data_IF_788038804115
#
_entry.id   IF_788038804115
#
_cell.length_a   1.000
_cell.length_b   1.000
_cell.length_c   1.000
_cell.angle_alpha   90.00
_cell.angle_beta   90.00
_cell.angle_gamma   90.00
#
_symmetry.space_group_name_H-M   'P 1'
#
loop_
_entity.id
_entity.type
_entity.pdbx_description
1 polymer ?
#
# COMPACT_ATOMS: atom_id res chain seq x y z
N UNK A 1 -7.55 -47.77 29.41
CA UNK A 1 -7.48 -46.38 28.38
C UNK A 1 -5.52 -46.48 28.10
N UNK A 2 -5.52 -46.50 27.03
CA UNK A 2 -3.96 -46.46 26.48
C UNK A 2 -3.24 -45.56 26.41
N UNK A 3 -2.02 -45.32 26.68
CA UNK A 3 -1.15 -44.16 26.77
C UNK A 3 -1.49 -44.02 25.17
N UNK A 4 -1.06 -44.27 24.32
CA UNK A 4 -1.33 -44.07 22.72
C UNK A 4 -2.54 -43.50 22.45
N UNK A 5 -3.42 -43.71 22.60
CA UNK A 5 -4.69 -43.30 23.10
C UNK A 5 -5.05 -42.07 23.08
N UNK A 6 -4.50 -41.86 24.47
CA UNK A 6 -4.88 -40.12 25.56
C UNK A 6 -3.56 -39.33 24.71
N UNK A 7 -2.48 -39.73 23.77
CA UNK A 7 -1.63 -38.94 22.88
C UNK A 7 -2.88 -38.74 21.93
N UNK A 8 -3.06 -39.27 21.00
CA UNK A 8 -4.19 -39.10 20.23
C UNK A 8 -5.21 -38.15 20.46
N UNK A 9 -5.85 -38.20 21.29
CA UNK A 9 -6.99 -37.30 21.86
C UNK A 9 -6.61 -36.12 21.97
N UNK A 10 -4.77 -35.96 22.58
CA UNK A 10 -4.49 -34.63 23.02
C UNK A 10 -4.09 -34.15 21.54
N UNK A 11 -3.69 -34.57 20.83
CA UNK A 11 -3.45 -33.89 19.60
C UNK A 11 -4.65 -33.21 18.64
N UNK A 12 -5.88 -34.30 19.41
CA UNK A 12 -7.04 -33.79 18.45
C UNK A 12 -7.20 -32.55 18.84
N UNK A 13 -7.26 -32.65 20.34
CA UNK A 13 -8.11 -31.44 20.96
C UNK A 13 -7.08 -29.94 20.39
N UNK A 14 -5.68 -30.31 20.25
CA UNK A 14 -4.47 -29.25 19.83
C UNK A 14 -5.00 -28.76 18.09
N UNK A 15 -5.27 -29.81 17.42
CA UNK A 15 -6.02 -29.40 16.41
C UNK A 15 -7.00 -28.59 16.56
N UNK A 16 -8.40 -28.96 16.84
CA UNK A 16 -9.46 -28.54 16.98
C UNK A 16 -9.01 -27.00 17.85
N UNK A 17 -8.42 -26.74 19.01
CA UNK A 17 -7.92 -25.40 18.77
C UNK A 17 -7.15 -25.12 18.16
N UNK A 18 -6.30 -24.99 17.78
CA UNK A 18 -5.98 -24.69 16.25
C UNK A 18 -6.85 -23.99 15.23
N UNK A 19 -7.73 -24.81 14.60
CA UNK A 19 -8.49 -24.68 13.87
C UNK A 19 -9.64 -23.61 14.57
N UNK A 20 -10.16 -23.68 15.72
CA UNK A 20 -10.96 -22.45 16.08
C UNK A 20 -10.26 -21.23 16.08
N UNK A 21 -9.05 -21.02 16.45
CA UNK A 21 -8.01 -19.69 16.70
C UNK A 21 -8.36 -19.17 15.10
N UNK A 22 -7.90 -20.48 13.89
CA UNK A 22 -7.76 -20.03 12.60
C UNK A 22 -8.99 -18.88 12.12
N UNK A 23 -10.07 -19.61 12.50
CA UNK A 23 -11.29 -19.41 11.93
C UNK A 23 -11.33 -17.82 12.43
N UNK A 24 -11.63 -17.61 13.72
CA UNK A 24 -11.77 -16.50 14.78
C UNK A 24 -10.84 -15.73 14.16
N UNK A 25 -9.39 -15.92 13.43
CA UNK A 25 -8.93 -14.70 12.93
C UNK A 25 -9.59 -14.59 11.67
N UNK A 26 -9.43 -15.41 10.48
CA UNK A 26 -10.15 -15.26 9.40
C UNK A 26 -11.38 -14.14 9.62
N UNK A 27 -12.57 -14.59 10.52
CA UNK A 27 -13.73 -14.27 10.45
C UNK A 27 -13.11 -12.91 10.98
N UNK A 28 -12.99 -11.98 11.97
CA UNK A 28 -12.79 -11.17 12.34
C UNK A 28 -11.53 -10.16 12.24
N UNK A 29 -10.75 -10.86 11.74
CA UNK A 29 -9.67 -9.94 11.52
C UNK A 29 -9.21 -10.00 10.14
N UNK A 30 -9.08 -10.84 8.78
CA UNK A 30 -9.18 -11.04 7.58
C UNK A 30 -9.99 -10.30 6.60
N UNK A 31 -11.12 -10.43 6.78
CA UNK A 31 -12.03 -9.63 6.07
C UNK A 31 -12.17 -8.43 6.03
N UNK A 32 -11.75 -7.54 7.60
CA UNK A 32 -11.96 -6.06 7.45
C UNK A 32 -10.58 -5.68 7.04
N UNK A 33 -9.64 -6.14 7.26
CA UNK A 33 -8.20 -5.47 6.72
C UNK A 33 -8.36 -5.91 5.68
N UNK A 34 -8.93 -6.71 4.44
CA UNK A 34 -9.42 -6.79 2.97
C UNK A 34 -10.18 -5.62 2.61
N UNK A 35 -11.30 -5.23 3.36
CA UNK A 35 -12.16 -3.89 3.35
C UNK A 35 -11.13 -3.11 3.40
N UNK A 36 -10.63 -2.57 4.72
CA UNK A 36 -9.61 -1.50 4.53
C UNK A 36 -8.74 -1.36 3.69
N UNK A 37 -8.16 -2.11 3.29
CA UNK A 37 -6.86 -2.23 2.45
C UNK A 37 -7.52 -1.81 0.93
N UNK A 38 -8.59 -2.39 0.24
CA UNK A 38 -8.92 -2.05 -0.81
C UNK A 38 -9.31 -0.71 -0.84
N UNK A 39 -10.28 0.19 0.20
CA UNK A 39 -10.50 1.45 0.62
C UNK A 39 -8.96 2.67 0.52
N UNK A 40 -8.04 2.00 0.97
CA UNK A 40 -6.41 2.65 1.10
C UNK A 40 -6.16 2.44 0.01
N UNK A 41 -5.78 1.38 -1.19
CA UNK A 41 -5.92 1.14 -2.57
C UNK A 41 -6.44 2.22 -3.43
N UNK A 42 -8.10 1.82 -2.95
CA UNK A 42 -8.49 2.83 -3.83
C UNK A 42 -8.50 5.07 -4.06
N UNK A 43 -8.15 5.15 -2.69
CA UNK A 43 -7.66 6.55 -2.61
C UNK A 43 -6.60 6.66 -3.15
N UNK A 44 -5.48 5.83 -2.98
CA UNK A 44 -4.13 6.08 -3.56
C UNK A 44 -4.50 6.15 -5.17
N UNK A 45 -4.98 5.43 -5.81
CA UNK A 45 -5.35 5.40 -7.10
C UNK A 45 -5.64 6.76 -7.18
N UNK A 46 -6.67 6.91 -6.26
CA UNK A 46 -7.08 8.52 -7.03
C UNK A 46 -6.13 9.88 -6.78
N UNK A 47 -5.52 9.58 -5.62
CA UNK A 47 -4.35 10.64 -6.17
C UNK A 47 -3.13 10.63 -6.85
N UNK A 48 -3.03 9.50 -7.39
CA UNK A 48 -1.80 9.35 -8.00
C UNK A 48 -2.36 9.82 -9.37
N UNK A 49 -3.67 10.05 -9.93
CA UNK A 49 -4.38 9.64 -11.21
C UNK A 49 -4.76 11.59 -10.96
N UNK A 50 -5.01 12.13 -9.94
CA UNK A 50 -5.27 13.37 -9.80
C UNK A 50 -3.95 14.82 -9.77
N UNK A 51 -2.63 13.64 -9.24
CA UNK A 51 -1.16 14.21 -9.80
C UNK A 51 -1.30 14.03 -11.01
N UNK A 52 -1.60 13.18 -11.95
CA UNK A 52 -0.79 12.98 -13.40
C UNK A 52 -2.13 13.87 -14.06
N UNK A 53 -3.02 14.17 -14.03
CA UNK A 53 -3.74 15.34 -14.27
C UNK A 53 -3.33 16.71 -14.31
N UNK A 54 -3.09 16.63 -12.81
CA UNK A 54 -2.57 18.26 -12.36
C UNK A 54 -1.13 18.73 -13.36
N UNK A 55 -0.39 18.01 -13.34
CA UNK A 55 1.13 18.43 -13.66
C UNK A 55 0.34 18.12 -15.65
N UNK A 56 -0.32 17.05 -16.23
CA UNK A 56 -0.54 17.30 -17.43
C UNK A 56 -1.32 18.69 -17.80
N UNK A 57 -2.28 19.12 -17.07
CA UNK A 57 -3.05 20.63 -16.86
C UNK A 57 -1.78 21.96 -16.65
N UNK A 58 -0.28 21.42 -16.50
CA UNK A 58 0.47 22.50 -16.25
C UNK A 58 0.73 23.01 -14.81
N UNK A 59 -0.41 22.69 -13.66
CA UNK A 59 -0.18 23.43 -12.28
C UNK A 59 1.36 23.41 -12.20
N UNK A 60 1.56 24.08 -11.06
CA UNK A 60 2.82 24.00 -10.22
C UNK A 60 3.04 22.98 -9.77
N UNK A 61 3.93 22.17 -9.63
CA UNK A 61 4.88 21.10 -8.94
C UNK A 61 4.72 21.28 -7.56
N UNK A 62 4.72 22.65 -7.16
CA UNK A 62 4.80 22.75 -5.50
C UNK A 62 3.51 22.56 -5.15
N UNK A 63 2.68 23.67 -5.99
CA UNK A 63 0.49 22.88 -5.43
C UNK A 63 0.00 21.71 -5.48
N UNK A 64 0.62 21.04 -6.62
CA UNK A 64 0.62 19.51 -7.01
C UNK A 64 0.72 18.39 -5.37
N UNK A 65 2.38 19.27 -4.95
CA UNK A 65 3.19 18.36 -3.96
C UNK A 65 1.90 18.52 -2.61
N UNK A 66 1.90 19.78 -2.56
CA UNK A 66 1.10 20.44 -1.21
C UNK A 66 -0.15 19.82 -1.37
N UNK A 67 -0.99 19.57 -2.24
CA UNK A 67 -2.02 18.88 -2.17
C UNK A 67 -2.13 17.13 -1.72
N UNK A 68 -1.07 16.87 -2.43
CA UNK A 68 -0.50 15.04 -2.25
C UNK A 68 -0.44 14.64 -0.43
N UNK A 69 0.17 16.36 -0.24
CA UNK A 69 0.45 15.99 1.70
C UNK A 69 -0.83 16.23 2.25
N UNK A 70 -1.68 16.95 1.59
CA UNK A 70 -2.86 17.34 2.52
C UNK A 70 -3.82 16.17 2.70
N UNK A 71 -4.26 15.62 0.85
CA UNK A 71 -4.43 14.37 0.78
C UNK A 71 -3.89 13.04 2.04
N UNK A 72 -2.90 12.81 1.96
CA UNK A 72 -2.00 12.00 3.23
C UNK A 72 -2.94 12.14 3.99
N UNK A 73 -3.50 12.97 4.81
CA UNK A 73 -3.89 13.41 6.21
C UNK A 73 -5.47 12.71 6.40
N UNK A 74 -5.90 13.09 5.53
CA UNK A 74 -7.45 12.58 5.45
C UNK A 74 -7.22 11.19 6.16
N UNK A 75 -7.05 10.08 5.51
CA UNK A 75 -7.30 8.57 5.93
C UNK A 75 -6.08 7.89 6.94
N UNK A 76 -5.75 8.59 7.63
CA UNK A 76 -4.19 8.04 8.49
C UNK A 76 -5.22 6.95 9.36
N UNK A 77 -6.50 7.17 9.45
CA UNK A 77 -7.38 5.78 10.41
C UNK A 77 -7.66 4.90 10.23
N UNK A 78 -7.77 4.71 8.56
CA UNK A 78 -8.08 3.04 7.59
C UNK A 78 -6.47 2.40 7.92
N UNK A 79 -5.49 2.92 7.35
CA UNK A 79 -4.37 3.09 7.77
C UNK A 79 -3.84 2.47 9.28
N UNK A 80 -3.99 2.91 10.24
CA UNK A 80 -3.66 2.51 11.20
C UNK A 80 -4.13 1.39 11.60
N UNK A 81 -5.98 1.11 11.55
CA UNK A 81 -6.14 -0.06 11.71
C UNK A 81 -5.40 -0.96 11.09
N UNK A 82 -5.12 -1.43 9.60
CA UNK A 82 -4.07 -1.93 9.12
C UNK A 82 -3.25 -2.64 9.95
N UNK A 83 -2.19 -1.28 10.11
CA UNK A 83 -1.47 -1.66 10.79
C UNK A 83 -1.43 -2.15 11.87
N UNK A 84 -2.23 -2.13 12.81
CA UNK A 84 -2.39 -2.81 14.18
C UNK A 84 -3.06 -3.89 13.76
N UNK A 85 -3.51 -4.54 12.55
CA UNK A 85 -3.65 -5.52 12.73
C UNK A 85 -2.79 -6.73 12.28
N UNK A 86 -1.48 -6.04 11.84
CA UNK A 86 -0.43 -6.71 11.44
C UNK A 86 0.61 -6.68 12.62
N UNK A 87 0.61 -5.99 13.50
CA UNK A 87 1.59 -6.10 14.98
C UNK A 87 0.61 -6.74 15.63
N UNK A 88 -0.56 -7.22 15.34
CA UNK A 88 -1.53 -8.01 16.48
C UNK A 88 -1.22 -9.39 15.77
N UNK A 89 -1.02 -10.02 14.39
CA UNK A 89 -0.99 -10.86 13.72
C UNK A 89 0.21 -11.37 14.61
N UNK A 90 1.44 -11.42 14.83
CA UNK A 90 2.33 -11.42 15.64
C UNK A 90 3.05 -12.60 15.04
N UNK A 91 2.99 -13.00 13.76
CA UNK A 91 3.57 -14.44 13.11
C UNK A 91 4.89 -14.20 12.69
N UNK A 92 5.40 -15.27 12.85
CA UNK A 92 7.20 -16.11 12.73
C UNK A 92 7.30 -15.73 11.71
N UNK A 93 6.06 -15.64 10.48
CA UNK A 93 6.33 -15.60 8.94
C UNK A 93 5.11 -14.68 8.45
N UNK A 94 5.17 -13.90 7.42
CA UNK A 94 3.75 -13.37 6.83
C UNK A 94 2.96 -14.11 5.57
N UNK A 95 1.91 -14.27 5.65
CA UNK A 95 1.63 -14.99 4.55
C UNK A 95 1.45 -13.65 2.84
N UNK A 96 1.13 -14.07 2.03
CA UNK A 96 1.25 -13.37 1.52
C UNK A 96 0.10 -12.55 1.50
N UNK A 97 -0.97 -12.03 2.22
CA UNK A 97 -2.24 -11.63 2.33
C UNK A 97 -1.14 -10.48 3.57
N UNK A 98 -0.50 -10.11 4.81
CA UNK A 98 -0.32 -9.42 5.49
C UNK A 98 0.99 -9.42 4.31
N UNK A 99 1.92 -9.82 4.14
CA UNK A 99 3.00 -9.69 3.01
C UNK A 99 2.25 -8.11 2.01
N UNK A 100 1.11 -8.42 1.18
CA UNK A 100 0.71 -7.46 0.31
C UNK A 100 -0.47 -6.53 1.54
N UNK A 101 -0.43 -6.81 2.33
CA UNK A 101 -1.24 -5.22 3.42
C UNK A 101 0.46 -4.37 3.73
N UNK A 102 1.41 -5.34 4.03
CA UNK A 102 2.80 -4.51 4.55
C UNK A 102 3.19 -4.18 3.23
N UNK A 103 3.14 -4.53 2.11
CA UNK A 103 3.51 -3.66 0.82
C UNK A 103 2.76 -2.49 0.77
N UNK A 104 1.11 -2.55 0.91
CA UNK A 104 0.60 -1.39 1.12
C UNK A 104 0.62 -0.34 1.99
N UNK A 105 1.20 -0.72 3.12
CA UNK A 105 1.35 -0.02 3.91
C UNK A 105 2.69 0.96 3.96
N UNK A 106 3.54 0.08 3.70
CA UNK A 106 5.25 0.13 3.35
C UNK A 106 5.85 0.24 2.37
N UNK A 107 5.05 -0.56 1.46
CA UNK A 107 6.06 -0.63 0.35
C UNK A 107 5.31 0.95 -0.42
N UNK A 108 6.37 1.39 -0.94
CA UNK A 108 5.77 2.65 -1.53
C UNK A 108 5.00 3.85 -0.95
N UNK A 109 4.56 3.74 0.24
CA UNK A 109 3.63 4.67 1.03
C UNK A 109 4.05 6.03 1.23
N UNK A 110 4.60 5.41 2.64
CA UNK A 110 5.45 6.94 3.25
C UNK A 110 6.31 7.44 2.37
N UNK A 111 6.92 6.38 1.69
CA UNK A 111 8.08 6.93 0.69
C UNK A 111 7.79 7.00 -0.63
N UNK A 112 6.59 6.75 -1.50
CA UNK A 112 6.31 7.58 -2.70
C UNK A 112 5.24 8.60 -2.45
N UNK A 113 4.45 8.62 -1.61
CA UNK A 113 3.92 9.85 -1.27
C UNK A 113 4.83 11.19 -1.05
N UNK A 114 6.03 10.28 0.17
CA UNK A 114 7.09 11.47 0.38
C UNK A 114 7.99 11.56 -0.93
N UNK A 115 8.33 10.50 -1.31
CA UNK A 115 9.14 10.69 -2.39
C UNK A 115 8.57 11.35 -4.13
N UNK A 116 7.37 10.96 -3.96
CA UNK A 116 6.55 11.87 -5.01
C UNK A 116 6.63 13.11 -4.55
N UNK A 117 6.07 13.72 -3.16
CA UNK A 117 6.33 15.25 -2.88
C UNK A 117 7.89 15.59 -3.11
N UNK A 118 8.81 14.79 -2.65
CA UNK A 118 10.40 15.25 -2.56
C UNK A 118 10.54 15.55 -4.22
N UNK A 119 10.63 14.52 -4.98
CA UNK A 119 11.14 14.58 -5.99
C UNK A 119 10.14 15.43 -7.33
N UNK A 120 8.55 15.88 -6.71
CA UNK A 120 8.05 17.17 -7.34
C UNK A 120 8.68 18.07 -7.21
N UNK A 121 9.02 18.46 -5.59
CA UNK A 121 10.07 19.37 -5.38
C UNK A 121 11.29 19.73 -5.67
N UNK A 122 11.92 18.72 -6.14
CA UNK A 122 12.91 18.76 -6.51
C UNK A 122 12.96 19.41 -8.23
N UNK A 123 12.24 18.58 -9.04
CA UNK A 123 11.82 19.03 -10.43
C UNK A 123 11.38 20.40 -10.39
N UNK A 124 10.46 20.78 -9.33
CA UNK A 124 10.37 22.19 -9.14
C UNK A 124 11.66 23.44 -8.98
N UNK A 125 11.97 22.56 -8.82
CA UNK A 125 13.45 23.52 -7.71
C UNK A 125 14.43 23.89 -8.99
N UNK A 126 14.37 22.56 -9.93
CA UNK A 126 15.41 22.84 -10.70
C UNK A 126 14.75 23.52 -12.17
N UNK A 127 13.36 23.64 -11.99
CA UNK A 127 12.75 24.38 -13.29
C UNK A 127 13.47 25.83 -12.57
N UNK A 128 13.13 26.25 -11.57
CA UNK A 128 13.37 27.37 -10.69
C UNK A 128 14.82 27.90 -11.38
N UNK A 129 15.32 26.90 -10.85
CA UNK A 129 16.91 27.07 -10.87
C UNK A 129 17.50 26.94 -12.39
N UNK A 130 17.08 26.94 -13.38
CA UNK A 130 16.83 26.75 -14.88
C UNK A 130 16.62 28.07 -15.45
N UNK A 131 15.11 28.60 -15.25
CA UNK A 131 15.10 29.99 -15.41
C UNK A 131 15.95 31.05 -14.80
N UNK A 132 16.69 30.94 -13.84
CA UNK A 132 17.69 32.54 -12.98
C UNK A 132 19.02 32.13 -13.49
N UNK A 133 19.15 31.12 -14.37
CA UNK A 133 20.72 30.51 -15.15
C UNK A 133 20.75 31.13 -16.53
N UNK A 134 19.27 31.49 -17.32
CA UNK A 134 19.16 32.31 -18.77
C UNK A 134 20.41 31.31 -19.39
N UNK A 135 19.72 29.85 -18.77
CA UNK A 135 20.63 28.72 -20.42
C UNK A 135 19.66 28.19 -21.40
N UNK A 136 19.97 28.81 -22.65
CA UNK A 136 19.19 28.30 -23.79
C UNK A 136 18.67 26.86 -23.47
N UNK A 137 17.48 26.54 -24.01
CA UNK A 137 17.45 25.20 -24.05
C UNK A 137 15.96 25.23 -22.71
N UNK A 138 15.54 26.25 -21.72
CA UNK A 138 14.61 25.99 -20.95
C UNK A 138 13.10 24.73 -20.97
N UNK A 139 12.78 25.12 -22.39
CA UNK A 139 11.26 24.34 -22.53
C UNK A 139 11.91 22.99 -22.45
N UNK A 140 13.02 22.47 -23.01
CA UNK A 140 13.59 21.22 -23.18
C UNK A 140 13.65 20.17 -22.04
N UNK A 141 14.42 20.79 -21.08
CA UNK A 141 14.61 20.78 -19.58
C UNK A 141 13.41 20.76 -18.82
N UNK A 142 12.43 21.86 -19.17
CA UNK A 142 11.22 21.45 -18.16
C UNK A 142 10.43 20.84 -18.64
N UNK A 143 9.96 20.26 -19.99
CA UNK A 143 9.73 18.92 -20.39
C UNK A 143 10.14 17.89 -19.68
N UNK A 144 11.91 17.50 -20.15
CA UNK A 144 12.10 16.29 -19.20
C UNK A 144 11.91 16.30 -18.03
N UNK A 145 11.78 17.14 -17.26
CA UNK A 145 11.59 17.18 -15.52
C UNK A 145 9.76 16.86 -15.52
N UNK A 146 9.44 17.48 -16.13
CA UNK A 146 7.80 17.17 -16.38
C UNK A 146 7.24 15.32 -16.71
N UNK A 147 8.22 14.56 -17.42
CA UNK A 147 8.16 13.55 -18.12
C UNK A 147 8.68 12.66 -16.71
N UNK A 148 9.80 13.18 -16.14
CA UNK A 148 10.15 12.24 -14.98
C UNK A 148 9.09 12.39 -13.79
N UNK A 149 8.77 13.74 -13.83
CA UNK A 149 7.21 13.19 -12.45
C UNK A 149 6.12 12.39 -12.86
N UNK A 150 5.74 12.42 -14.18
CA UNK A 150 5.00 10.99 -14.69
C UNK A 150 5.36 10.48 -14.50
N UNK A 151 6.28 10.00 -14.91
CA UNK A 151 7.19 8.04 -14.64
C UNK A 151 7.19 7.67 -13.29
N UNK A 152 7.66 8.74 -12.34
CA UNK A 152 7.70 8.32 -10.74
C UNK A 152 6.18 8.07 -10.60
N UNK A 153 5.00 9.16 -10.98
CA UNK A 153 3.74 8.72 -10.50
C UNK A 153 3.22 7.51 -10.82
N UNK A 154 3.52 6.99 -11.79
CA UNK A 154 3.06 5.66 -12.64
C UNK A 154 3.88 4.40 -11.85
N UNK A 155 5.26 4.65 -11.64
CA UNK A 155 5.67 3.65 -10.46
C UNK A 155 5.25 3.61 -9.07
N UNK A 156 4.85 5.03 -8.76
CA UNK A 156 3.53 4.95 -7.18
C UNK A 156 2.43 4.02 -7.59
N UNK A 157 1.70 3.92 -8.65
CA UNK A 157 0.56 3.31 -9.36
C UNK A 157 0.85 1.69 -9.26
N UNK A 158 1.75 1.61 -10.17
CA UNK A 158 2.03 0.24 -10.43
C UNK A 158 2.56 -0.32 -9.16
N UNK A 159 3.19 0.06 -8.33
CA UNK A 159 3.62 -0.78 -7.02
C UNK A 159 2.43 -0.79 -6.20
N UNK A 160 1.32 0.35 -6.10
CA UNK A 160 0.04 0.14 -5.28
C UNK A 160 -0.78 -1.17 -6.02
N UNK A 161 -0.96 -1.40 -7.26
CA UNK A 161 -1.64 -1.75 -8.22
C UNK A 161 -1.04 -3.88 -7.86
N UNK A 162 0.49 -3.37 -7.75
CA UNK A 162 1.37 -5.00 -7.35
C UNK A 162 1.06 -5.16 -5.79
N UNK A 163 1.03 -4.84 -4.85
CA UNK A 163 0.26 -4.69 -3.79
C UNK A 163 -0.98 -5.24 -3.64
N UNK A 164 -1.87 -4.73 -4.15
CA UNK A 164 -3.40 -5.48 -4.40
C UNK A 164 -3.45 -6.63 -5.11
N UNK A 165 -2.68 -7.36 -5.85
CA UNK A 165 -2.28 -8.21 -6.48
C UNK A 165 -2.29 -9.59 -5.22
N UNK A 166 -1.15 -9.22 -4.76
CA UNK A 166 -0.52 -10.31 -3.88
C UNK A 166 -1.54 -10.30 -2.71
N UNK A 167 -1.76 -9.05 -1.97
CA UNK A 167 -3.51 -9.26 -1.13
C UNK A 167 -4.87 -10.10 -1.78
N UNK A 168 -4.41 -9.64 -2.94
CA UNK A 168 -6.22 -10.28 -3.54
C UNK A 168 -5.75 -12.19 -3.41
N UNK A 169 -4.19 -12.81 -3.80
CA UNK A 169 -4.06 -13.86 -3.94
C UNK A 169 -3.85 -14.24 -2.20
N UNK A 170 -3.42 -13.70 -1.64
CA UNK A 170 -3.28 -14.01 -0.02
C UNK A 170 -4.41 -14.25 0.45
N UNK A 171 -6.16 -13.40 0.15
CA UNK A 171 -7.03 -13.27 0.41
C UNK A 171 -7.75 -14.13 0.03
N UNK A 172 -7.50 -14.89 -1.00
CA UNK A 172 -8.43 -16.12 -1.82
C UNK A 172 -7.85 -17.19 -1.27
N UNK A 173 -6.26 -17.51 -0.82
CA UNK A 173 -5.93 -18.70 -0.16
C UNK A 173 -6.90 -18.98 0.79
N UNK A 174 -6.71 -17.76 1.65
CA UNK A 174 -7.50 -17.66 3.13
C UNK A 174 -8.91 -18.11 2.76
N UNK A 175 -9.73 -17.77 1.66
CA UNK A 175 -11.08 -17.86 1.57
C UNK A 175 -11.05 -19.22 1.01
N UNK A 176 -10.31 -20.23 0.51
CA UNK A 176 -9.99 -21.47 -0.08
C UNK A 176 -9.85 -22.49 1.22
N UNK A 177 -9.11 -22.39 2.25
CA UNK A 177 -9.02 -23.03 3.61
C UNK A 177 -10.07 -22.99 4.47
N UNK A 178 -10.91 -21.86 4.35
CA UNK A 178 -11.81 -21.40 5.31
C UNK A 178 -12.84 -20.94 5.45
N UNK A 179 -13.69 -21.79 3.34
CA UNK A 179 -15.01 -21.28 3.33
C UNK A 179 -15.39 -22.67 2.45
N UNK A 180 -14.27 -23.41 2.16
CA UNK A 180 -14.42 -24.83 1.40
C UNK A 180 -14.35 -26.21 1.82
N UNK A 181 -14.79 -26.19 3.28
CA UNK A 181 -15.23 -26.31 4.23
C UNK A 181 -16.96 -26.63 4.56
#
# INVERSE_FOLDING_TARGET
MDPYTKLIDYFLKLMEIRNQRKDKYYQEVVKECYSNAKYVRDDLIRIFKETESDIKEGKSLDDVAYRVMNDRVLELSKRDILRTALDAAKVKKFTAFEEGIQMLLDGNFNHAIKNNVRDLMYCHKEILDSYRLNKHGHNKRREELIRKALDMNKESIDAVDSAWVKINQGYGNYLREYIST
#
